data_IF_873880680648
#
_entry.id   IF_873880680648
#
_cell.length_a   1.000
_cell.length_b   1.000
_cell.length_c   1.000
_cell.angle_alpha   90.00
_cell.angle_beta   90.00
_cell.angle_gamma   90.00
#
_symmetry.space_group_name_H-M   'P 1'
#
loop_
_entity.id
_entity.type
_entity.pdbx_description
1 polymer ?
#
# COMPACT_ATOMS: atom_id res chain seq x y z
N UNK A 1 -13.45 -10.69 19.74
CA UNK A 1 -13.81 -9.42 18.71
C UNK A 1 -12.17 -9.28 18.03
N UNK A 2 -11.98 -8.97 17.04
CA UNK A 2 -11.27 -9.08 16.00
C UNK A 2 -10.16 -7.75 16.96
N UNK A 3 -8.81 -7.68 16.54
CA UNK A 3 -7.70 -6.89 16.59
C UNK A 3 -8.09 -5.48 15.85
N UNK A 4 -7.82 -4.52 16.54
CA UNK A 4 -8.40 -2.83 16.38
C UNK A 4 -7.47 -2.97 14.77
N UNK A 5 -6.17 -3.16 14.44
CA UNK A 5 -5.51 -3.12 13.78
C UNK A 5 -6.06 -3.66 12.34
N UNK A 6 -7.04 -4.60 12.49
CA UNK A 6 -7.41 -5.33 11.16
C UNK A 6 -8.82 -4.58 11.05
N UNK A 7 -9.24 -3.66 11.77
CA UNK A 7 -10.70 -2.72 11.19
C UNK A 7 -10.10 -1.93 10.45
N UNK A 8 -10.47 -1.65 9.01
CA UNK A 8 -9.82 -0.90 8.28
C UNK A 8 -11.15 0.25 7.92
N UNK A 9 -10.47 1.76 8.06
CA UNK A 9 -11.25 2.54 7.40
C UNK A 9 -11.46 2.82 6.03
N UNK A 10 -12.91 3.84 5.34
CA UNK A 10 -12.55 4.20 4.38
C UNK A 10 -11.07 3.95 3.17
N UNK A 11 -10.39 4.79 3.72
CA UNK A 11 -9.00 5.34 2.88
C UNK A 11 -8.10 3.73 3.30
N UNK A 12 -8.36 2.94 4.15
CA UNK A 12 -7.24 1.79 3.67
C UNK A 12 -7.98 0.74 3.11
N UNK A 13 -9.23 0.30 2.63
CA UNK A 13 -9.80 -0.07 2.03
C UNK A 13 -9.60 0.54 0.17
N UNK A 14 -9.77 1.92 0.27
CA UNK A 14 -9.26 2.14 -1.08
C UNK A 14 -7.71 1.77 -1.62
N UNK A 15 -7.03 2.13 -0.39
CA UNK A 15 -5.89 1.77 -0.56
C UNK A 15 -5.63 0.47 -1.19
N UNK A 16 -6.42 -0.85 -0.83
CA UNK A 16 -6.03 -2.22 -0.78
C UNK A 16 -6.72 -2.31 -2.25
N UNK A 17 -7.93 -1.68 -2.45
CA UNK A 17 -8.70 -1.32 -3.82
C UNK A 17 -7.78 -1.23 -5.16
N UNK A 18 -7.11 0.05 -5.05
CA UNK A 18 -6.42 0.43 -5.87
C UNK A 18 -5.15 -0.34 -6.48
N UNK A 19 -4.83 -0.97 -5.37
CA UNK A 19 -3.53 -2.42 -5.70
C UNK A 19 -4.41 -4.07 -5.75
N UNK A 20 -5.99 -3.67 -5.90
CA UNK A 20 -6.58 -5.16 -6.69
C UNK A 20 -6.67 -6.22 -5.75
N UNK A 21 -6.81 -5.32 -4.16
CA UNK A 21 -7.35 -6.29 -3.27
C UNK A 21 -8.60 -6.03 -2.45
N UNK A 22 -8.56 -7.17 -1.37
CA UNK A 22 -9.61 -6.28 -0.32
C UNK A 22 -9.12 -7.27 1.00
N UNK A 23 -9.65 -7.01 2.09
CA UNK A 23 -9.34 -7.90 3.23
C UNK A 23 -10.63 -8.88 3.71
N UNK A 24 -10.04 -9.78 4.12
CA UNK A 24 -11.21 -11.06 5.08
C UNK A 24 -10.71 -11.25 6.09
N UNK A 25 -11.05 -10.82 7.23
CA UNK A 25 -11.09 -11.14 8.65
C UNK A 25 -11.29 -12.75 8.89
N UNK A 26 -10.52 -13.53 9.68
CA UNK A 26 -10.64 -14.89 9.44
C UNK A 26 -10.47 -15.39 10.80
N UNK A 27 -9.78 -14.58 11.69
CA UNK A 27 -10.22 -14.62 13.61
C UNK A 27 -9.61 -13.27 14.26
N UNK A 28 -9.66 -13.30 15.31
CA UNK A 28 -9.72 -12.24 15.98
C UNK A 28 -8.10 -11.47 15.62
N UNK A 29 -6.95 -12.14 15.80
CA UNK A 29 -5.70 -12.01 15.33
C UNK A 29 -5.13 -12.08 13.38
N UNK A 30 -6.24 -12.51 12.90
CA UNK A 30 -5.78 -13.17 11.73
C UNK A 30 -6.95 -12.49 10.66
N UNK A 31 -6.42 -11.85 9.35
CA UNK A 31 -7.03 -11.70 8.38
C UNK A 31 -5.98 -11.73 7.23
N UNK A 32 -6.74 -11.88 5.66
CA UNK A 32 -5.82 -11.94 4.37
C UNK A 32 -6.53 -11.13 3.52
N UNK A 33 -5.34 -10.72 2.75
CA UNK A 33 -5.18 -10.13 2.00
C UNK A 33 -5.60 -10.90 0.70
N UNK A 34 -6.78 -10.30 -0.13
CA UNK A 34 -6.83 -10.98 -1.53
C UNK A 34 -7.67 -11.05 -2.44
N UNK A 35 -7.52 -10.77 -3.68
CA UNK A 35 -7.95 -10.49 -4.94
C UNK A 35 -9.20 -10.99 -5.11
N UNK A 36 -9.75 -10.35 -6.31
CA UNK A 36 -11.87 -10.62 -6.06
C UNK A 36 -12.20 -12.18 -6.58
N UNK A 37 -10.60 -12.96 -7.25
CA UNK A 37 -10.98 -14.43 -7.46
C UNK A 37 -9.74 -14.98 -7.14
N UNK A 38 -9.77 -14.62 -5.58
CA UNK A 38 -8.83 -15.71 -4.76
C UNK A 38 -7.85 -16.30 -5.34
N UNK A 39 -6.33 -15.65 -6.86
CA UNK A 39 -5.68 -16.01 -7.41
C UNK A 39 -4.54 -16.10 -6.75
N UNK A 40 -4.50 -14.57 -5.92
CA UNK A 40 -3.35 -14.17 -4.81
C UNK A 40 -3.99 -14.22 -3.38
N UNK A 41 -3.24 -14.66 -2.54
CA UNK A 41 -3.72 -14.36 -1.04
C UNK A 41 -2.33 -14.49 -0.08
N UNK A 42 -2.94 -13.49 0.83
CA UNK A 42 -1.44 -12.86 1.28
C UNK A 42 -1.86 -13.48 2.75
N UNK A 43 -1.79 -14.03 3.88
CA UNK A 43 -2.07 -14.14 5.04
C UNK A 43 -1.43 -13.33 5.52
N UNK A 44 -1.59 -12.73 6.98
CA UNK A 44 -1.10 -11.77 7.90
C UNK A 44 -2.05 -12.51 9.39
N UNK A 45 -0.72 -12.49 10.00
CA UNK A 45 -1.00 -12.93 11.74
C UNK A 45 -0.83 -11.77 12.61
N UNK A 46 -1.79 -10.96 12.95
CA UNK A 46 -1.22 -9.68 14.32
C UNK A 46 -0.67 -9.63 15.39
N UNK A 47 0.28 -9.28 15.75
CA UNK A 47 0.97 -9.21 16.73
C UNK A 47 0.28 -8.24 17.90
N UNK A 48 -0.10 -8.25 18.93
CA UNK A 48 -0.44 -7.37 19.90
C UNK A 48 -0.12 -5.61 19.86
N UNK A 49 1.00 -5.74 19.33
CA UNK A 49 1.41 -4.46 19.15
C UNK A 49 1.85 -3.56 17.74
N UNK A 50 1.11 -4.60 16.95
CA UNK A 50 0.17 -4.10 15.67
C UNK A 50 -0.41 -2.92 14.90
N UNK A 51 -0.23 -1.70 14.87
CA UNK A 51 -1.53 -0.59 14.34
C UNK A 51 -1.42 -1.03 12.81
N UNK A 52 -3.23 -0.76 12.56
CA UNK A 52 -3.56 -1.05 11.08
C UNK A 52 -1.96 -0.41 10.29
N UNK A 53 -1.41 0.61 10.57
CA UNK A 53 -0.26 1.32 9.15
C UNK A 53 0.39 0.10 9.28
N UNK A 54 1.42 -0.62 10.33
CA UNK A 54 2.41 -1.64 10.22
C UNK A 54 1.60 -2.84 9.11
N UNK A 55 0.34 -3.50 9.77
CA UNK A 55 0.10 -4.47 9.22
C UNK A 55 -0.61 -4.23 7.52
N UNK A 56 -0.75 -2.84 7.20
CA UNK A 56 -1.30 -2.70 6.05
C UNK A 56 0.85 -2.47 5.10
N UNK A 57 1.55 -1.97 5.74
CA UNK A 57 3.05 -2.02 4.93
C UNK A 57 3.42 -2.95 4.99
N UNK A 58 3.24 -4.52 5.96
CA UNK A 58 3.26 -5.69 5.53
C UNK A 58 2.73 -6.34 4.76
N UNK A 59 1.65 -5.96 4.45
CA UNK A 59 0.78 -6.61 3.31
C UNK A 59 1.51 -6.14 2.32
N UNK A 60 2.26 -4.87 2.08
CA UNK A 60 2.45 -4.18 0.54
C UNK A 60 3.77 -4.93 0.17
N UNK A 61 4.79 -4.86 1.39
CA UNK A 61 5.78 -5.59 1.32
C UNK A 61 5.95 -6.83 0.86
N UNK A 62 5.50 -7.62 1.40
CA UNK A 62 5.09 -8.83 0.58
C UNK A 62 4.37 -9.42 -0.40
N UNK A 63 3.59 -8.20 -1.30
CA UNK A 63 2.81 -8.32 -2.17
C UNK A 63 4.08 -7.96 -3.17
N UNK A 64 5.20 -7.38 -3.18
CA UNK A 64 5.79 -7.18 -3.99
C UNK A 64 7.04 -8.15 -3.44
N UNK A 65 7.03 -9.34 -2.83
CA UNK A 65 8.25 -9.64 -2.63
C UNK A 65 7.51 -10.96 -3.46
N UNK A 66 6.17 -11.01 -3.61
CA UNK A 66 5.18 -12.26 -3.90
C UNK A 66 5.82 -11.96 -5.63
N UNK A 67 5.98 -10.93 -5.97
CA UNK A 67 5.88 -10.49 -7.44
C UNK A 67 7.30 -10.62 -7.83
N UNK A 68 8.28 -10.09 -6.88
CA UNK A 68 9.47 -10.52 -7.67
C UNK A 68 9.81 -12.36 -7.32
N UNK A 69 9.51 -13.24 -6.27
CA UNK A 69 9.95 -14.64 -6.49
C UNK A 69 9.58 -15.08 -7.55
N UNK A 70 7.80 -14.87 -7.90
CA UNK A 70 7.55 -14.88 -9.58
C UNK A 70 8.45 -14.44 -10.87
N UNK A 71 9.93 -14.16 -10.41
CA UNK A 71 11.04 -13.57 -11.43
C UNK A 71 10.31 -12.07 -12.67
N UNK A 72 8.92 -11.65 -11.39
CA UNK A 72 9.16 -10.60 -12.37
C UNK A 72 9.95 -9.26 -12.31
N UNK A 73 10.45 -8.18 -13.07
CA UNK A 73 11.28 -7.69 -13.53
C UNK A 73 11.23 -6.69 -12.78
N UNK A 74 11.78 -5.52 -12.32
CA UNK A 74 11.23 -4.48 -11.22
C UNK A 74 10.49 -3.26 -12.04
N UNK A 75 10.56 -3.15 -13.38
CA UNK A 75 9.98 -2.82 -14.47
C UNK A 75 8.89 -2.90 -14.90
N UNK A 76 8.49 -4.02 -14.19
CA UNK A 76 7.60 -4.92 -14.59
C UNK A 76 6.08 -4.51 -13.15
N UNK A 77 7.19 -4.94 -12.35
CA UNK A 77 6.60 -4.51 -10.97
C UNK A 77 6.09 -3.04 -10.72
N UNK A 78 6.87 -2.01 -11.27
CA UNK A 78 6.67 -0.88 -10.82
C UNK A 78 5.58 -0.12 -11.71
N UNK A 79 5.05 -1.13 -12.82
CA UNK A 79 4.07 -1.26 -13.71
C UNK A 79 2.28 -1.77 -13.39
N UNK A 80 2.47 -2.21 -12.11
CA UNK A 80 1.47 -2.82 -11.23
C UNK A 80 1.16 -1.83 -10.11
N UNK A 81 1.94 -1.27 -9.83
CA UNK A 81 2.18 -0.20 -9.16
C UNK A 81 1.10 1.29 -8.97
N UNK A 82 0.20 1.36 -8.88
CA UNK A 82 -0.43 2.76 -9.51
C UNK A 82 0.29 4.03 -8.80
N UNK A 83 1.42 4.26 -8.93
CA UNK A 83 2.14 5.64 -8.77
C UNK A 83 2.97 5.47 -9.95
N UNK A 84 2.23 6.95 -10.35
CA UNK A 84 3.15 7.85 -11.62
C UNK A 84 3.66 9.18 -11.26
N UNK A 85 5.16 9.37 -11.10
CA UNK A 85 6.31 10.55 -10.75
C UNK A 85 6.16 10.85 -12.07
N UNK A 86 6.13 12.16 -12.33
CA UNK A 86 5.98 12.69 -13.01
C UNK A 86 7.00 14.22 -13.14
N UNK A 87 7.78 14.84 -14.26
CA UNK A 87 8.49 15.85 -13.83
C UNK A 87 7.76 17.09 -15.12
N UNK A 88 6.78 18.20 -14.68
CA UNK A 88 6.48 18.58 -15.41
C UNK A 88 6.99 19.79 -15.55
N UNK A 89 7.42 20.67 -16.04
CA UNK A 89 8.39 22.08 -16.59
C UNK A 89 9.05 22.22 -15.22
N UNK A 90 9.76 21.22 -14.36
CA UNK A 90 10.54 20.99 -13.49
C UNK A 90 9.99 21.30 -12.26
N UNK A 91 8.72 20.60 -12.02
CA UNK A 91 8.03 20.48 -10.75
C UNK A 91 7.57 18.89 -10.73
N UNK A 92 7.70 18.57 -9.35
CA UNK A 92 7.38 17.58 -9.46
C UNK A 92 5.66 16.94 -9.59
N UNK A 93 5.09 16.10 -10.10
CA UNK A 93 3.88 15.49 -9.85
C UNK A 93 3.70 14.30 -9.92
N UNK A 94 2.85 13.96 -8.52
CA UNK A 94 3.06 12.48 -8.45
C UNK A 94 1.20 12.14 -9.01
N UNK A 95 1.22 11.01 -9.28
CA UNK A 95 -0.19 10.73 -9.77
C UNK A 95 -0.31 9.11 -9.13
N UNK A 96 -1.26 9.23 -8.27
CA UNK A 96 -1.60 8.09 -7.30
C UNK A 96 -3.20 7.17 -7.69
N UNK A 97 -3.04 6.16 -8.53
CA UNK A 97 -4.84 5.56 -8.68
C UNK A 97 -5.42 6.33 -9.63
N UNK A 98 -4.50 7.33 -10.50
CA UNK A 98 -5.23 7.65 -11.36
C UNK A 98 -4.95 9.56 -10.81
N UNK A 99 -5.82 9.65 -9.71
CA UNK A 99 -5.54 11.29 -9.11
C UNK A 99 -4.16 11.98 -8.79
N UNK A 100 -4.54 12.89 -8.90
CA UNK A 100 -3.14 14.18 -8.36
C UNK A 100 -2.53 14.21 -7.27
N UNK A 101 -2.05 13.68 -6.58
CA UNK A 101 -1.62 14.13 -5.73
C UNK A 101 -1.28 15.64 -5.15
N UNK A 102 -1.71 16.19 -4.09
CA UNK A 102 -1.26 17.49 -3.58
C UNK A 102 -0.40 17.45 -2.33
N UNK A 103 1.20 17.66 -2.68
CA UNK A 103 1.88 17.80 -1.44
C UNK A 103 2.66 19.31 -1.61
N UNK A 104 3.40 19.52 -0.42
CA UNK A 104 4.42 20.08 -0.33
C UNK A 104 5.67 19.64 -0.82
N UNK A 105 6.86 20.62 -1.47
CA UNK A 105 8.21 20.46 -1.79
C UNK A 105 8.74 19.45 -0.24
N UNK A 106 8.68 20.06 0.67
CA UNK A 106 9.86 19.72 1.59
C UNK A 106 9.62 18.18 1.92
N UNK A 107 7.84 17.68 1.81
CA UNK A 107 7.38 15.97 1.92
C UNK A 107 8.23 15.72 0.96
N UNK A 108 8.09 16.06 -0.41
CA UNK A 108 8.48 15.26 -1.44
C UNK A 108 9.93 15.14 -1.26
N UNK A 109 10.98 16.54 -0.72
CA UNK A 109 12.19 15.77 -0.91
C UNK A 109 12.93 14.87 0.12
N UNK A 110 11.37 14.48 1.27
CA UNK A 110 11.85 13.52 2.40
C UNK A 110 11.50 12.01 1.52
N UNK A 111 11.56 11.87 0.17
CA UNK A 111 11.36 10.69 -0.45
C UNK A 111 12.29 10.15 -0.22
N UNK A 112 12.60 9.15 0.18
CA UNK A 112 13.68 8.05 -0.18
C UNK A 112 14.10 7.14 -1.83
N UNK A 113 15.24 7.12 -2.31
CA UNK A 113 15.61 6.22 -3.38
C UNK A 113 15.53 4.81 -3.79
N UNK A 114 15.32 4.57 -2.26
CA UNK A 114 14.43 2.76 -2.65
C UNK A 114 13.12 2.92 -2.90
N UNK A 115 13.08 1.88 -3.96
CA UNK A 115 11.67 2.24 -4.84
C UNK A 115 10.40 1.67 -3.94
N UNK A 116 10.95 0.79 -2.98
CA UNK A 116 9.84 -0.01 -2.33
C UNK A 116 9.13 1.31 -1.10
N UNK A 117 10.19 1.61 -0.43
CA UNK A 117 10.30 2.33 0.54
C UNK A 117 9.38 3.71 -0.09
N UNK A 118 10.17 4.31 -1.13
CA UNK A 118 9.03 5.33 -1.79
C UNK A 118 7.67 5.34 -1.82
N UNK A 119 7.58 4.04 -2.79
CA UNK A 119 6.35 3.64 -2.89
C UNK A 119 5.55 3.89 -1.58
N UNK A 120 5.77 2.74 -0.76
CA UNK A 120 5.39 3.35 0.58
C UNK A 120 4.69 4.34 1.22
N UNK A 121 5.82 5.25 1.02
CA UNK A 121 5.74 6.60 1.59
C UNK A 121 4.39 7.05 1.28
N UNK A 122 4.29 7.27 -0.03
CA UNK A 122 3.73 8.00 -1.60
C UNK A 122 2.02 7.64 -1.00
N UNK A 123 1.99 5.93 -1.04
CA UNK A 123 0.86 5.51 -0.26
C UNK A 123 0.23 6.07 0.98
N UNK A 124 1.28 5.94 1.89
CA UNK A 124 1.12 6.15 3.49
C UNK A 124 0.18 7.85 3.66
N UNK A 125 0.65 8.41 2.61
CA UNK A 125 0.53 9.87 2.32
C UNK A 125 -0.76 10.01 1.47
N UNK A 126 -0.67 9.46 0.86
CA UNK A 126 -2.15 9.83 -0.41
C UNK A 126 -3.35 9.40 0.54
N UNK A 127 -3.23 8.20 0.93
CA UNK A 127 -4.46 7.85 1.87
C UNK A 127 -4.52 7.97 3.32
N UNK A 128 -3.69 8.65 3.56
CA UNK A 128 -3.61 9.24 5.16
C UNK A 128 -3.46 8.02 6.14
N UNK A 129 -2.89 7.09 5.56
CA UNK A 129 -3.24 5.27 6.32
C UNK A 129 -2.61 5.50 8.05
N UNK A 130 -2.43 6.13 8.42
CA UNK A 130 -2.47 6.73 9.96
C UNK A 130 -3.83 6.82 10.55
N UNK A 131 -4.99 7.19 9.68
CA UNK A 131 -5.97 7.79 10.02
C UNK A 131 -7.20 6.80 9.47
N UNK A 132 -8.33 6.62 10.40
CA UNK A 132 -9.23 5.73 9.95
C UNK A 132 -9.96 6.64 9.67
N UNK A 133 -10.46 7.24 8.38
CA UNK A 133 -11.57 7.55 8.08
C UNK A 133 -12.31 6.99 7.43
#
# INVERSE_FOLDING_TARGET
MPHESIILGKNHEEFLKSLGFYQKIKADNHCVFRTPNDKVIIDHIVSPNDDTRIVLRMFFINFIKLLKVNNRPMEEIASLIPIQELNSNGKPEIVVAGEKLEFDQDWHNQLPTDQINRWWLIFDFAFNLSKKI
#
